data_IF_915847228756
#
_entry.id   IF_915847228756
#
_cell.length_a   1.000
_cell.length_b   1.000
_cell.length_c   1.000
_cell.angle_alpha   90.00
_cell.angle_beta   90.00
_cell.angle_gamma   90.00
#
_symmetry.space_group_name_H-M   'P 1'
#
loop_
_entity.id
_entity.type
_entity.pdbx_description
1 polymer ?
#
# COMPACT_ATOMS: atom_id res chain seq x y z
N UNK A 1 18.18 -1.90 18.06
CA UNK A 1 17.79 -1.77 19.34
C UNK A 1 16.80 -3.23 19.89
N UNK A 2 17.01 -3.96 20.97
CA UNK A 2 16.27 -5.25 20.98
C UNK A 2 15.72 -5.11 22.70
N UNK A 3 14.60 -5.32 22.84
CA UNK A 3 13.81 -5.21 24.24
C UNK A 3 13.33 -6.18 24.71
N UNK A 4 13.23 -6.80 25.60
CA UNK A 4 12.54 -7.91 26.08
C UNK A 4 11.72 -7.69 27.11
N UNK A 5 10.24 -7.79 26.80
CA UNK A 5 9.93 -7.71 27.81
C UNK A 5 9.18 -9.02 28.30
N UNK A 6 8.96 -9.37 29.78
CA UNK A 6 8.95 -10.10 30.41
C UNK A 6 7.74 -10.80 30.94
N UNK A 7 6.97 -12.18 31.10
CA UNK A 7 5.69 -11.98 31.78
C UNK A 7 5.63 -11.65 32.46
N UNK A 8 4.08 -10.67 32.30
CA UNK A 8 3.59 -9.80 33.61
C UNK A 8 4.21 -8.86 34.07
N UNK A 9 5.21 -8.26 33.04
CA UNK A 9 6.03 -6.98 33.08
C UNK A 9 5.80 -6.49 32.06
N UNK A 10 6.01 -4.74 31.89
CA UNK A 10 5.96 -3.94 31.22
C UNK A 10 7.50 -3.11 30.95
N UNK A 11 7.48 -2.14 29.84
CA UNK A 11 8.52 -1.97 29.20
C UNK A 11 8.12 -0.45 28.86
N UNK A 12 8.54 0.54 29.11
CA UNK A 12 8.53 1.67 28.66
C UNK A 12 10.08 2.31 27.76
N UNK A 13 9.58 2.74 26.39
CA UNK A 13 10.59 3.48 25.21
C UNK A 13 9.97 4.67 25.00
N UNK A 14 11.28 5.50 25.15
CA UNK A 14 11.13 7.32 24.81
C UNK A 14 12.01 7.20 23.70
N UNK A 15 11.45 7.54 22.50
CA UNK A 15 12.12 7.59 21.27
C UNK A 15 11.60 9.23 20.96
N UNK A 16 12.69 9.78 19.61
CA UNK A 16 12.51 10.99 18.97
C UNK A 16 12.20 10.63 17.98
N UNK A 17 11.23 11.16 17.19
CA UNK A 17 10.64 10.90 15.97
C UNK A 17 11.26 12.09 14.75
N UNK A 18 12.98 12.24 14.23
CA UNK A 18 12.84 12.97 13.80
C UNK A 18 13.88 12.64 12.46
N UNK A 19 12.85 11.47 11.71
CA UNK A 19 13.15 10.79 10.53
C UNK A 19 12.37 10.34 9.90
N UNK A 20 11.54 11.32 8.95
CA UNK A 20 10.24 11.17 8.43
C UNK A 20 9.96 10.29 7.23
N UNK A 21 9.06 9.57 7.11
CA UNK A 21 8.55 8.12 6.35
C UNK A 21 7.86 6.72 7.25
N UNK A 22 7.92 6.02 6.66
CA UNK A 22 7.03 4.41 7.44
C UNK A 22 8.28 3.57 8.14
N UNK A 23 7.48 3.58 9.74
CA UNK A 23 8.65 2.52 10.45
C UNK A 23 7.64 1.80 10.98
N UNK A 24 8.19 0.42 10.81
CA UNK A 24 7.91 -0.83 11.61
C UNK A 24 7.89 -1.26 12.57
N UNK A 25 7.31 -1.41 13.87
CA UNK A 25 7.63 -1.72 15.02
C UNK A 25 7.29 -3.08 15.73
N UNK A 26 8.08 -4.17 15.28
CA UNK A 26 7.45 -5.29 15.43
C UNK A 26 8.50 -6.47 16.38
N UNK A 27 7.27 -7.39 16.72
CA UNK A 27 8.04 -8.44 18.23
C UNK A 27 9.08 -9.40 16.73
N UNK A 28 10.05 -9.73 17.38
CA UNK A 28 11.64 -10.31 16.66
C UNK A 28 11.34 -11.46 16.44
N UNK A 29 10.15 -12.29 17.49
CA UNK A 29 9.83 -13.83 16.96
C UNK A 29 9.09 -13.74 15.74
N UNK A 30 9.53 -14.60 14.95
CA UNK A 30 9.07 -14.63 13.39
C UNK A 30 7.51 -15.39 13.29
N UNK A 31 7.33 -16.42 14.18
CA UNK A 31 5.91 -16.85 14.44
C UNK A 31 4.99 -15.53 15.08
N UNK A 32 5.49 -15.20 15.98
CA UNK A 32 4.34 -13.98 16.43
C UNK A 32 4.06 -12.85 15.09
N UNK A 33 5.72 -12.67 14.92
CA UNK A 33 5.34 -11.44 13.97
C UNK A 33 4.48 -12.20 12.35
N UNK A 34 4.75 -13.46 11.92
CA UNK A 34 4.09 -13.94 10.81
C UNK A 34 2.47 -14.01 11.42
N UNK A 35 1.90 -13.86 12.36
CA UNK A 35 0.81 -14.25 13.39
C UNK A 35 -0.31 -12.63 13.07
N UNK A 36 0.55 -10.91 12.97
CA UNK A 36 0.55 -10.23 12.89
C UNK A 36 0.80 -8.82 14.06
N UNK A 37 1.94 -9.82 14.75
CA UNK A 37 2.36 -8.42 15.63
C UNK A 37 2.87 -7.88 15.32
N UNK A 38 2.87 -6.72 14.68
CA UNK A 38 3.45 -5.89 14.11
C UNK A 38 2.34 -4.03 14.30
N UNK A 39 3.58 -3.51 14.29
CA UNK A 39 2.66 -2.07 14.22
C UNK A 39 3.41 -1.10 12.84
N UNK A 40 3.16 -0.20 12.18
CA UNK A 40 3.47 0.37 11.16
C UNK A 40 3.09 2.01 11.65
N UNK A 41 4.18 3.10 11.97
CA UNK A 41 4.23 4.35 12.22
C UNK A 41 4.33 5.19 11.22
N UNK A 42 3.63 6.10 10.74
CA UNK A 42 3.74 7.20 9.70
C UNK A 42 4.36 8.66 10.69
N UNK A 43 5.51 8.88 9.82
CA UNK A 43 6.11 9.98 10.55
C UNK A 43 6.23 11.02 9.21
N UNK A 44 5.14 12.07 9.62
CA UNK A 44 5.40 12.86 8.73
C UNK A 44 6.30 14.06 8.53
N UNK A 45 7.10 14.57 7.70
CA UNK A 45 7.33 15.79 7.39
C UNK A 45 6.71 17.05 7.67
N UNK A 46 5.98 18.21 8.01
CA UNK A 46 5.30 19.29 7.82
C UNK A 46 6.30 20.01 6.41
N UNK A 47 7.65 20.30 6.79
CA UNK A 47 8.49 21.07 6.67
C UNK A 47 8.92 20.71 4.98
N UNK A 48 8.68 19.42 4.30
CA UNK A 48 9.06 19.04 2.96
C UNK A 48 8.18 19.43 2.35
N UNK A 49 7.94 20.41 0.98
CA UNK A 49 7.14 20.65 0.41
C UNK A 49 6.17 19.82 -0.13
N UNK A 50 4.87 20.69 0.08
CA UNK A 50 3.43 20.05 -0.45
C UNK A 50 3.70 19.85 -1.46
N UNK A 51 4.69 19.60 -2.57
CA UNK A 51 4.61 19.33 -3.55
C UNK A 51 4.76 18.01 -4.36
N UNK A 52 5.85 17.12 -3.32
CA UNK A 52 5.77 15.73 -3.18
C UNK A 52 5.55 15.05 -1.91
N UNK A 53 5.25 14.29 -2.31
CA UNK A 53 4.78 13.66 -0.90
C UNK A 53 5.16 12.45 -0.34
N UNK A 54 6.65 12.30 -1.18
CA UNK A 54 7.40 11.25 -0.57
C UNK A 54 8.62 12.13 -0.05
N UNK A 55 9.34 11.60 1.35
CA UNK A 55 10.61 12.43 2.09
C UNK A 55 11.76 11.97 1.31
N UNK A 56 11.67 10.85 0.72
CA UNK A 56 12.56 10.65 -0.74
C UNK A 56 12.15 9.77 -1.63
N UNK A 57 13.01 10.03 -2.78
CA UNK A 57 12.61 9.59 -4.40
C UNK A 57 12.83 8.31 -4.12
N UNK A 58 11.31 7.26 -4.71
CA UNK A 58 11.72 6.10 -5.21
C UNK A 58 12.78 5.82 -5.64
N UNK A 59 13.79 4.73 -4.84
CA UNK A 59 14.58 3.96 -5.90
C UNK A 59 14.40 4.15 -7.19
N UNK A 60 15.12 3.54 -8.12
CA UNK A 60 14.92 2.59 -9.40
C UNK A 60 14.53 1.61 -9.30
N UNK A 61 14.44 0.42 -8.58
CA UNK A 61 14.62 -0.86 -8.08
C UNK A 61 13.05 -0.95 -7.56
N UNK A 62 12.20 0.44 -7.44
CA UNK A 62 10.83 0.05 -6.75
C UNK A 62 10.32 -1.14 -7.26
N UNK A 63 9.45 -2.33 -6.75
CA UNK A 63 8.45 -2.86 -7.30
C UNK A 63 7.62 -2.41 -6.61
N UNK A 64 6.52 -2.25 -7.64
CA UNK A 64 4.95 -2.14 -7.64
C UNK A 64 3.56 -2.54 -7.72
N UNK A 65 2.66 -3.01 -6.66
CA UNK A 65 1.96 -3.82 -6.52
C UNK A 65 0.47 -3.58 -6.73
N UNK A 66 -0.15 -4.75 -6.94
CA UNK A 66 -1.71 -4.46 -7.22
C UNK A 66 -1.97 -2.99 -8.27
N UNK A 67 -3.24 -2.26 -7.89
CA UNK A 67 -2.86 -1.07 -8.70
C UNK A 67 -2.22 0.09 -9.41
N UNK A 68 -0.92 -0.54 -8.42
CA UNK A 68 0.39 0.95 -9.51
C UNK A 68 1.09 -0.13 -9.83
N UNK A 69 0.74 -1.24 -10.51
CA UNK A 69 1.47 -2.53 -11.17
C UNK A 69 1.73 -1.56 -12.55
N UNK A 70 1.68 -0.88 -13.23
CA UNK A 70 1.46 -0.06 -14.35
C UNK A 70 2.88 0.90 -14.09
N UNK A 71 2.98 1.39 -13.02
CA UNK A 71 4.10 2.43 -12.67
C UNK A 71 5.50 1.66 -12.88
N UNK A 72 5.36 0.37 -12.97
CA UNK A 72 6.50 -0.68 -12.61
C UNK A 72 7.75 -0.01 -14.03
N UNK A 73 9.35 0.01 -13.81
CA UNK A 73 10.34 0.07 -14.26
C UNK A 73 10.62 -0.94 -14.92
N UNK A 74 11.41 -1.10 -16.29
CA UNK A 74 11.78 -1.75 -17.22
C UNK A 74 12.86 -2.93 -16.53
N UNK A 75 13.43 -2.29 -15.64
CA UNK A 75 14.56 -3.49 -15.32
C UNK A 75 13.39 -4.54 -13.90
N UNK A 76 12.39 -4.64 -14.07
CA UNK A 76 11.59 -5.30 -13.12
C UNK A 76 10.50 -6.48 -13.87
N UNK A 77 10.71 -6.40 -15.16
CA UNK A 77 10.06 -7.34 -16.23
C UNK A 77 10.37 -8.49 -16.21
N UNK A 78 11.76 -9.01 -15.26
CA UNK A 78 11.97 -10.34 -15.10
C UNK A 78 10.94 -11.07 -13.99
N UNK A 79 10.07 -10.82 -13.32
CA UNK A 79 9.49 -11.06 -12.34
C UNK A 79 7.64 -10.73 -12.92
N UNK A 80 6.46 -11.62 -12.89
CA UNK A 80 5.29 -11.10 -12.95
C UNK A 80 4.91 -10.70 -11.66
N UNK A 81 4.45 -9.47 -11.64
CA UNK A 81 3.61 -9.29 -10.51
C UNK A 81 2.11 -9.56 -10.63
N UNK A 82 1.59 -9.78 -9.29
CA UNK A 82 0.31 -9.47 -9.93
C UNK A 82 -0.33 -8.02 -9.86
N UNK A 83 -0.92 -7.76 -11.07
CA UNK A 83 -1.82 -6.87 -11.20
C UNK A 83 -3.01 -6.23 -10.41
N UNK A 84 -3.68 -5.14 -10.43
CA UNK A 84 -5.29 -4.99 -9.46
C UNK A 84 -6.00 -5.52 -10.87
N UNK A 85 -7.61 -6.50 -10.03
CA UNK A 85 -8.31 -7.34 -10.30
C UNK A 85 -8.79 -6.34 -11.55
N UNK A 86 -9.37 -7.07 -12.85
CA UNK A 86 -9.94 -5.69 -14.12
C UNK A 86 -11.67 -6.03 -13.99
N UNK A 87 -11.67 -7.24 -12.73
CA UNK A 87 -13.43 -7.81 -12.44
C UNK A 87 -14.69 -6.08 -12.42
N UNK A 88 -14.05 -5.29 -11.53
CA UNK A 88 -14.65 -4.44 -11.12
C UNK A 88 -15.05 -3.04 -12.42
N UNK A 89 -13.80 -3.14 -13.12
CA UNK A 89 -14.19 -2.23 -14.40
C UNK A 89 -14.91 -2.53 -15.65
N UNK A 90 -14.75 -4.27 -15.91
CA UNK A 90 -15.33 -4.89 -16.72
C UNK A 90 -17.03 -4.76 -16.55
N UNK A 91 -17.52 -5.23 -14.83
CA UNK A 91 -18.89 -5.26 -14.88
C UNK A 91 -19.54 -4.49 -15.14
N UNK A 92 -18.83 -2.57 -14.26
CA UNK A 92 -19.16 -1.85 -14.60
C UNK A 92 -19.59 -1.23 -16.14
N UNK A 93 -19.07 -1.05 -16.78
CA UNK A 93 -18.57 -0.86 -18.29
C UNK A 93 -19.85 -1.52 -18.99
N UNK A 94 -20.25 -3.18 -18.77
CA UNK A 94 -21.26 -4.03 -19.22
C UNK A 94 -22.61 -3.05 -18.69
N UNK A 95 -22.15 -2.98 -17.04
CA UNK A 95 -24.03 -3.03 -16.79
C UNK A 95 -24.21 -1.52 -17.86
N UNK A 96 -23.63 -0.54 -17.84
CA UNK A 96 -23.42 0.90 -18.32
C UNK A 96 -23.99 0.81 -20.01
N UNK A 97 -23.48 -0.35 -20.94
CA UNK A 97 -23.94 -0.64 -22.00
C UNK A 97 -25.05 -1.25 -22.47
N UNK A 98 -25.50 -2.43 -21.42
CA UNK A 98 -26.57 -2.46 -21.23
C UNK A 98 -28.09 -2.07 -21.06
N UNK A 99 -27.68 -0.55 -20.00
CA UNK A 99 -28.94 0.43 -19.70
C UNK A 99 -28.61 1.05 -20.87
N UNK A 100 -27.77 1.20 -21.62
CA UNK A 100 -27.99 1.96 -23.02
C UNK A 100 -28.67 1.71 -23.79
N UNK A 101 -28.49 0.16 -24.11
CA UNK A 101 -28.90 -0.52 -25.34
C UNK A 101 -30.41 -0.47 -25.20
N UNK A 102 -30.58 -0.70 -23.42
CA UNK A 102 -32.19 -1.04 -23.25
C UNK A 102 -32.78 0.75 -23.53
N UNK A 103 -32.75 1.35 -22.95
CA UNK A 103 -32.91 3.07 -23.08
C UNK A 103 -32.80 3.10 -24.85
N UNK A 104 -32.18 2.93 -25.47
CA UNK A 104 -32.22 3.56 -26.89
C UNK A 104 -33.97 2.29 -27.38
N UNK A 105 -33.53 1.31 -27.09
CA UNK A 105 -34.90 0.00 -27.54
C UNK A 105 -36.35 0.51 -27.22
N UNK A 106 -36.15 1.34 -25.91
CA UNK A 106 -37.24 1.85 -25.35
C UNK A 106 -37.70 3.14 -26.16
N UNK A 107 -36.76 4.16 -26.30
CA UNK A 107 -37.36 5.06 -27.14
C UNK A 107 -37.56 5.10 -28.71
N UNK A 108 -37.10 3.78 -29.35
CA UNK A 108 -37.06 3.95 -30.83
C UNK A 108 -38.36 2.60 -30.84
N UNK A 109 -39.09 2.32 -30.40
CA UNK A 109 -40.67 1.59 -29.85
C UNK A 109 -41.62 2.76 -30.35
#
# INVERSE_FOLDING_TARGET
MRMQVFPGAWTAVLVFLDNAGIWNLRVENLDSWYMGQELYISVVNPEEDHSDKTPLPLPDNTIFCGALSSLQKEQSHRFQYSGASQVGKTVSTAMISMTWLAATWLLYR
#
